data_IF_829131086528
#
_entry.id   IF_829131086528
#
_cell.length_a   1.000
_cell.length_b   1.000
_cell.length_c   1.000
_cell.angle_alpha   90.00
_cell.angle_beta   90.00
_cell.angle_gamma   90.00
#
_symmetry.space_group_name_H-M   'P 1'
#
loop_
_entity.id
_entity.type
_entity.pdbx_description
1 polymer ?
#
# COMPACT_ATOMS: atom_id res chain seq x y z
N UNK A 1 0.02 14.60 -3.21
CA UNK A 1 -0.99 13.86 -2.49
C UNK A 1 -1.65 13.04 -3.43
N UNK A 2 -1.74 12.79 -4.80
CA UNK A 2 -2.58 11.89 -4.84
C UNK A 2 -2.27 10.61 -4.45
N UNK A 3 -1.12 9.72 -4.22
CA UNK A 3 -0.68 8.21 -3.98
C UNK A 3 -0.66 8.10 -2.28
N UNK A 4 -0.57 9.21 -1.57
CA UNK A 4 -0.74 9.29 -0.17
C UNK A 4 -2.00 8.87 0.19
N UNK A 5 -1.96 7.41 1.06
CA UNK A 5 -2.80 6.71 1.46
C UNK A 5 -3.86 7.24 2.07
N UNK A 6 -3.61 8.56 2.89
CA UNK A 6 -4.25 9.41 3.94
C UNK A 6 -5.03 10.23 3.10
N UNK A 7 -4.10 10.86 2.04
CA UNK A 7 -4.84 11.57 1.57
C UNK A 7 -5.86 11.18 0.44
N UNK A 8 -5.85 10.35 -0.38
CA UNK A 8 -6.30 9.59 -1.54
C UNK A 8 -7.64 9.11 -0.47
N UNK A 9 -7.95 8.54 0.62
CA UNK A 9 -9.27 7.92 1.02
C UNK A 9 -9.85 9.18 1.47
N UNK A 10 -9.30 10.33 2.36
CA UNK A 10 -10.09 11.33 2.79
C UNK A 10 -10.77 12.42 1.63
N UNK A 11 -10.03 12.10 0.23
CA UNK A 11 -10.63 13.39 -0.64
C UNK A 11 -11.06 12.27 -1.74
N UNK A 12 -11.38 11.19 -1.59
CA UNK A 12 -11.89 10.22 -2.44
C UNK A 12 -11.29 10.56 -4.03
N UNK A 13 -10.12 10.74 -3.97
CA UNK A 13 -9.53 10.91 -5.55
C UNK A 13 -9.79 10.07 -6.37
N UNK A 14 -9.74 8.44 -6.09
CA UNK A 14 -10.48 7.63 -6.77
C UNK A 14 -11.50 7.93 -7.81
N UNK A 15 -12.40 9.23 -7.37
CA UNK A 15 -13.80 9.22 -8.00
C UNK A 15 -12.73 10.97 -8.56
N UNK A 16 -14.11 11.36 -9.76
CA UNK A 16 -13.49 11.96 -11.00
C UNK A 16 -14.01 13.62 -9.83
N UNK A 17 -14.82 13.24 -9.29
CA UNK A 17 -15.31 14.08 -7.87
C UNK A 17 -14.30 14.40 -7.15
N UNK A 18 -13.84 13.61 -6.39
CA UNK A 18 -12.71 13.67 -5.52
C UNK A 18 -11.35 14.24 -6.33
N UNK A 19 -11.04 13.70 -7.63
CA UNK A 19 -10.05 14.70 -8.56
C UNK A 19 -10.43 16.22 -8.40
N UNK A 20 -11.27 16.49 -8.82
CA UNK A 20 -11.90 18.27 -8.74
C UNK A 20 -11.77 18.92 -7.68
N UNK A 21 -12.63 17.80 -6.26
CA UNK A 21 -11.92 18.68 -5.30
C UNK A 21 -10.44 18.51 -4.73
N UNK A 22 -9.89 17.86 -5.31
CA UNK A 22 -8.18 18.27 -4.86
C UNK A 22 -8.15 19.60 -5.78
N UNK A 23 -7.85 18.96 -6.74
CA UNK A 23 -7.69 20.43 -7.54
C UNK A 23 -8.13 21.57 -7.34
N UNK A 24 -9.61 22.01 -6.66
CA UNK A 24 -10.12 22.88 -6.22
C UNK A 24 -9.80 23.70 -4.71
N UNK A 25 -9.13 22.48 -4.14
CA UNK A 25 -8.62 22.62 -2.76
C UNK A 25 -6.85 23.39 -3.25
N UNK A 26 -6.15 23.02 -4.21
CA UNK A 26 -4.90 23.59 -4.51
C UNK A 26 -4.95 24.63 -5.38
N UNK A 27 -6.45 25.08 -5.84
CA UNK A 27 -6.42 26.56 -6.64
C UNK A 27 -6.60 27.31 -5.43
N UNK A 28 -7.96 27.31 -4.21
CA UNK A 28 -7.92 27.91 -2.90
C UNK A 28 -7.07 28.06 -2.67
N UNK A 29 -5.15 27.53 -2.25
CA UNK A 29 -3.96 27.56 -1.70
C UNK A 29 -3.64 28.61 -2.26
N UNK A 30 -3.71 29.10 -4.08
CA UNK A 30 -3.44 29.64 -4.89
C UNK A 30 -2.76 28.80 -5.71
N UNK A 31 -2.23 27.81 -5.43
CA UNK A 31 -0.76 26.95 -5.93
C UNK A 31 -1.65 26.73 -7.93
N UNK A 32 -0.67 26.53 -8.84
CA UNK A 32 -0.72 26.96 -9.69
C UNK A 32 -0.26 25.37 -10.73
N UNK A 33 -1.45 24.59 -11.49
CA UNK A 33 -1.53 22.95 -11.25
C UNK A 33 -0.04 22.52 -12.39
N UNK A 34 0.42 23.81 -12.87
CA UNK A 34 1.90 23.48 -13.52
C UNK A 34 2.67 23.42 -12.56
N UNK A 35 2.82 23.97 -11.36
CA UNK A 35 3.82 23.89 -10.41
C UNK A 35 3.76 22.69 -9.13
N UNK A 36 2.48 22.49 -9.03
CA UNK A 36 1.98 21.26 -8.63
C UNK A 36 2.25 19.81 -9.29
N UNK A 37 2.58 19.71 -10.91
CA UNK A 37 2.76 18.73 -11.44
C UNK A 37 4.35 18.50 -11.57
N UNK A 38 4.89 19.82 -11.03
CA UNK A 38 6.50 19.77 -11.09
C UNK A 38 7.23 19.15 -10.17
N UNK A 39 8.33 17.99 -10.16
CA UNK A 39 9.02 17.59 -9.42
C UNK A 39 9.27 18.58 -8.18
N UNK A 40 9.13 17.64 -7.26
CA UNK A 40 9.23 19.31 -5.99
C UNK A 40 10.50 19.99 -5.48
N UNK A 41 11.47 19.07 -6.60
CA UNK A 41 13.04 19.83 -6.13
C UNK A 41 12.71 21.48 -6.87
N UNK A 42 12.31 21.21 -8.21
CA UNK A 42 12.03 22.27 -9.03
C UNK A 42 10.72 23.29 -8.82
N UNK A 43 10.34 23.22 -8.28
CA UNK A 43 9.01 24.36 -7.72
C UNK A 43 9.48 25.24 -7.02
N UNK A 44 8.70 26.39 -7.73
CA UNK A 44 8.83 27.53 -7.27
C UNK A 44 8.90 27.90 -5.89
N UNK A 45 10.00 28.60 -5.40
CA UNK A 45 10.76 28.72 -3.73
C UNK A 45 9.68 30.00 -3.01
N UNK A 46 8.85 30.40 -3.57
CA UNK A 46 7.58 31.19 -3.06
C UNK A 46 6.51 30.23 -2.32
N UNK A 47 5.74 29.26 -3.46
CA UNK A 47 5.25 28.04 -3.28
C UNK A 47 5.56 27.12 -2.48
N UNK A 48 6.46 26.48 -2.31
CA UNK A 48 7.10 26.08 -0.94
C UNK A 48 7.25 26.59 0.10
N UNK A 49 7.34 28.05 0.33
CA UNK A 49 7.24 28.95 1.25
C UNK A 49 6.03 28.47 1.80
N UNK A 50 5.10 29.35 1.05
CA UNK A 50 3.45 29.38 1.26
C UNK A 50 2.76 27.90 2.05
N UNK A 51 3.05 26.88 1.10
CA UNK A 51 2.44 25.63 1.29
C UNK A 51 2.35 25.09 2.76
N UNK A 52 3.25 25.59 3.30
CA UNK A 52 3.02 24.96 5.01
C UNK A 52 1.87 25.80 5.46
N UNK A 53 1.69 27.48 5.45
CA UNK A 53 0.55 28.02 5.96
C UNK A 53 -0.66 27.68 5.37
N UNK A 54 -0.78 27.50 4.32
CA UNK A 54 -2.23 27.02 3.65
C UNK A 54 -2.24 25.82 3.28
N UNK A 55 -1.60 24.82 4.11
CA UNK A 55 -1.70 23.64 4.30
C UNK A 55 -2.45 23.51 6.07
N UNK A 56 -2.44 24.03 6.50
CA UNK A 56 -2.68 24.31 8.03
C UNK A 56 -3.88 25.28 8.35
N UNK A 57 -4.38 25.63 7.50
CA UNK A 57 -5.66 26.53 6.94
C UNK A 57 -6.54 25.91 6.53
N UNK A 58 -6.25 25.36 5.25
CA UNK A 58 -7.27 25.22 4.32
C UNK A 58 -7.49 23.26 4.90
N UNK A 59 -6.34 22.55 4.97
CA UNK A 59 -6.75 21.05 5.04
C UNK A 59 -7.60 20.33 6.28
N UNK A 60 -7.96 21.14 7.20
CA UNK A 60 -8.58 21.43 8.46
C UNK A 60 -10.06 20.75 8.20
N UNK A 61 -10.58 21.58 7.38
CA UNK A 61 -11.69 21.84 6.57
C UNK A 61 -12.23 20.65 5.69
N UNK A 62 -11.30 20.17 5.17
CA UNK A 62 -11.14 19.06 4.55
C UNK A 62 -11.18 17.27 5.45
N UNK A 63 -10.98 17.50 6.31
CA UNK A 63 -10.88 16.60 7.36
C UNK A 63 -9.67 15.37 7.20
N UNK A 64 -8.90 16.80 6.78
CA UNK A 64 -7.20 16.17 6.83
C UNK A 64 -6.17 17.30 7.89
N UNK A 65 -6.99 16.39 9.25
CA UNK A 65 -6.46 17.12 10.46
C UNK A 65 -4.77 16.83 10.85
N UNK A 66 -4.86 15.18 10.60
CA UNK A 66 -3.83 14.50 10.84
C UNK A 66 -2.63 14.59 9.73
N UNK A 67 -2.70 16.03 8.92
CA UNK A 67 -1.20 15.87 7.78
C UNK A 67 0.08 16.05 8.21
N UNK A 68 0.08 16.56 9.54
CA UNK A 68 1.89 16.64 10.10
C UNK A 68 1.42 16.05 11.19
N UNK A 69 2.52 14.82 11.23
CA UNK A 69 3.57 13.74 12.11
C UNK A 69 4.66 14.01 12.42
N UNK A 70 4.95 13.77 13.50
CA UNK A 70 6.36 13.89 14.16
C UNK A 70 7.32 12.93 13.56
N UNK A 71 8.51 13.22 12.67
CA UNK A 71 9.15 12.51 12.39
C UNK A 71 10.73 12.37 12.20
N UNK A 72 11.81 12.14 11.47
CA UNK A 72 12.86 12.58 11.81
C UNK A 72 13.74 12.86 9.84
N UNK A 73 14.26 13.70 10.05
CA UNK A 73 14.96 13.91 8.42
C UNK A 73 16.32 13.95 8.69
N UNK A 74 17.14 13.32 7.79
CA UNK A 74 18.64 13.28 7.87
C UNK A 74 19.06 14.23 6.25
N UNK A 75 20.03 15.03 7.06
CA UNK A 75 20.41 15.70 6.26
C UNK A 75 21.88 15.36 5.87
N UNK A 76 22.19 15.09 4.06
CA UNK A 76 23.76 14.29 3.89
C UNK A 76 24.27 15.43 3.27
N UNK A 77 25.53 15.76 3.02
CA UNK A 77 26.09 16.60 2.43
C UNK A 77 25.18 18.01 1.97
N UNK A 78 25.49 18.28 1.09
CA UNK A 78 25.04 20.14 0.61
C UNK A 78 23.25 19.83 -0.20
N UNK A 79 23.00 18.50 -0.42
CA UNK A 79 21.42 18.46 -1.45
C UNK A 79 20.77 17.69 -1.12
N UNK A 80 21.33 16.40 -0.27
CA UNK A 80 20.61 14.87 0.30
C UNK A 80 19.48 15.05 1.09
N UNK A 81 18.56 15.60 1.32
CA UNK A 81 17.54 15.47 2.62
C UNK A 81 16.42 14.15 2.49
N UNK A 82 16.51 13.34 3.27
CA UNK A 82 15.73 11.92 3.40
C UNK A 82 15.35 12.08 4.51
N UNK A 83 14.00 12.16 4.61
CA UNK A 83 12.71 11.60 5.59
C UNK A 83 12.64 10.03 6.23
N UNK A 84 12.86 9.93 7.44
CA UNK A 84 12.86 8.24 7.52
C UNK A 84 11.72 7.41 6.75
N UNK A 85 10.68 8.27 6.65
CA UNK A 85 9.65 7.20 5.59
C UNK A 85 10.30 7.09 4.16
N UNK A 86 10.67 8.17 3.83
CA UNK A 86 11.23 8.24 2.47
C UNK A 86 12.14 7.21 2.42
N UNK A 87 12.62 6.60 3.62
CA UNK A 87 14.43 5.41 3.56
C UNK A 87 13.18 4.10 3.28
N UNK A 88 12.49 4.07 4.21
CA UNK A 88 11.47 2.94 4.61
C UNK A 88 10.86 2.60 3.26
N UNK A 89 10.07 3.54 2.41
CA UNK A 89 9.65 3.07 1.18
C UNK A 89 10.44 2.81 0.61
N UNK A 90 11.49 3.55 0.07
CA UNK A 90 12.84 3.24 -1.20
C UNK A 90 13.07 1.52 -0.92
N UNK A 91 13.88 1.33 0.95
CA UNK A 91 14.39 -0.18 0.98
C UNK A 91 13.33 -1.24 1.06
N UNK A 92 12.07 -0.87 1.54
CA UNK A 92 10.95 -2.05 1.50
C UNK A 92 10.53 -2.59 -0.13
N UNK A 93 10.50 -1.12 -1.23
CA UNK A 93 10.31 -1.47 -2.33
C UNK A 93 11.58 -2.04 -2.97
N UNK A 94 13.01 -1.53 -2.15
CA UNK A 94 14.13 -2.97 -3.29
C UNK A 94 13.95 -4.06 -2.41
N UNK A 95 13.33 -4.54 -1.17
CA UNK A 95 13.44 -5.77 -0.86
C UNK A 95 11.94 -6.45 -1.63
N UNK A 96 11.25 -6.04 -2.04
CA UNK A 96 10.12 -6.38 -3.02
C UNK A 96 10.44 -6.45 -4.55
N UNK A 97 12.03 -6.46 -4.93
CA UNK A 97 11.87 -5.64 -5.99
C UNK A 97 11.73 -7.05 -7.52
N UNK A 98 11.04 -5.90 -8.11
CA UNK A 98 9.90 -7.05 -9.18
C UNK A 98 10.86 -7.09 -10.64
N UNK A 99 11.66 -6.64 -10.83
CA UNK A 99 12.92 -6.81 -11.86
C UNK A 99 13.54 -7.69 -11.68
N UNK A 100 13.47 -8.96 -12.06
CA UNK A 100 13.92 -9.57 -13.02
C UNK A 100 13.56 -11.04 -12.56
N UNK A 101 13.42 -12.00 -13.73
CA UNK A 101 13.02 -13.49 -14.36
C UNK A 101 14.85 -14.10 -13.87
N UNK A 102 15.89 -13.67 -13.33
CA UNK A 102 16.90 -14.13 -13.29
C UNK A 102 17.10 -14.98 -11.97
N UNK A 103 15.94 -15.52 -11.68
CA UNK A 103 15.81 -16.54 -10.39
C UNK A 103 16.96 -15.79 -9.28
N UNK A 104 16.74 -14.51 -8.85
CA UNK A 104 17.50 -13.65 -8.06
C UNK A 104 16.84 -14.12 -6.48
N UNK A 105 17.91 -14.99 -5.70
CA UNK A 105 17.16 -15.45 -4.55
C UNK A 105 17.40 -14.24 -3.79
N UNK A 106 16.01 -13.97 -2.59
CA UNK A 106 15.53 -13.37 -2.01
C UNK A 106 16.85 -12.49 -1.16
N UNK A 107 17.78 -13.14 -0.68
CA UNK A 107 18.76 -13.29 -0.26
C UNK A 107 20.02 -12.14 -0.74
N UNK A 108 20.03 -12.47 -1.82
CA UNK A 108 20.69 -10.73 -2.82
C UNK A 108 19.60 -9.81 -2.83
N UNK A 109 18.65 -10.09 -3.10
CA UNK A 109 17.81 -8.42 -2.87
C UNK A 109 17.95 -8.04 -1.37
N UNK A 110 17.65 -8.59 -0.29
CA UNK A 110 18.62 -8.07 1.11
C UNK A 110 19.32 -8.04 1.15
N UNK A 111 20.46 -8.24 0.21
CA UNK A 111 21.86 -7.25 0.02
C UNK A 111 21.79 -6.18 -0.63
N UNK A 112 20.98 -5.94 -1.67
CA UNK A 112 21.38 -4.87 -2.48
C UNK A 112 20.56 -3.40 -1.44
N UNK A 113 19.01 -4.20 -0.81
CA UNK A 113 18.61 -3.51 0.07
C UNK A 113 19.24 -2.82 1.32
N UNK A 114 20.11 -3.87 2.26
CA UNK A 114 21.02 -3.31 2.75
C UNK A 114 22.15 -2.26 3.00
N UNK A 115 22.70 -2.26 1.46
CA UNK A 115 23.87 -1.90 0.76
C UNK A 115 23.19 -0.07 0.80
N UNK A 116 21.59 -0.19 0.27
CA UNK A 116 21.19 0.77 -0.01
C UNK A 116 21.11 2.12 1.60
N UNK A 117 21.19 1.34 2.92
CA UNK A 117 21.18 1.62 4.10
C UNK A 117 22.89 2.86 4.37
N UNK A 118 24.04 2.09 3.63
CA UNK A 118 24.87 2.87 3.30
C UNK A 118 24.75 4.39 2.91
N UNK A 119 25.77 5.41 3.37
CA UNK A 119 25.68 6.11 3.19
C UNK A 119 26.24 6.73 1.71
N UNK A 120 27.45 5.99 0.97
CA UNK A 120 27.91 6.26 0.27
C UNK A 120 27.05 5.33 -1.38
N UNK A 121 25.77 4.75 -0.72
CA UNK A 121 24.78 4.29 -1.95
C UNK A 121 23.47 5.09 -2.08
N UNK A 122 23.64 6.69 -2.07
CA UNK A 122 22.19 6.75 -2.38
C UNK A 122 21.54 6.77 -3.54
N UNK A 123 22.18 6.54 -4.69
CA UNK A 123 22.06 6.29 -6.05
C UNK A 123 21.03 4.62 -5.68
N UNK A 124 21.60 3.60 -4.95
CA UNK A 124 20.77 2.54 -4.89
C UNK A 124 19.29 2.61 -3.94
N UNK A 125 19.50 3.81 -2.93
CA UNK A 125 18.26 4.31 -2.71
C UNK A 125 17.19 5.31 -3.40
N UNK A 126 18.00 5.80 -4.41
CA UNK A 126 16.69 6.57 -5.25
C UNK A 126 16.67 5.38 -6.08
N UNK A 127 16.77 4.79 -6.80
CA UNK A 127 16.33 3.69 -7.43
C UNK A 127 14.93 2.66 -6.65
N UNK A 128 15.48 2.70 -5.51
CA UNK A 128 14.02 2.28 -4.75
C UNK A 128 13.24 3.23 -4.18
N UNK A 129 13.54 4.20 -3.85
CA UNK A 129 12.28 5.52 -4.19
C UNK A 129 11.78 5.54 -5.16
N UNK A 130 12.14 5.21 -6.54
CA UNK A 130 11.37 5.07 -7.84
C UNK A 130 10.89 3.85 -7.48
N UNK A 131 10.92 2.93 -7.54
CA UNK A 131 10.75 1.96 -7.18
C UNK A 131 8.91 1.51 -6.68
N UNK A 132 9.01 2.07 -5.02
CA UNK A 132 7.98 2.47 -4.38
C UNK A 132 6.90 3.50 -5.04
N UNK A 133 7.53 4.81 -5.58
CA UNK A 133 6.57 5.13 -6.48
C UNK A 133 5.86 4.45 -7.05
N UNK A 134 6.43 3.59 -7.97
CA UNK A 134 5.56 2.82 -9.15
C UNK A 134 4.35 1.71 -7.91
N UNK A 135 5.14 1.33 -6.86
CA UNK A 135 3.95 0.46 -6.05
C UNK A 135 2.93 0.89 -5.45
N UNK A 136 3.15 2.06 -5.35
CA UNK A 136 2.01 3.19 -4.31
C UNK A 136 1.39 3.58 -5.55
N UNK A 137 1.88 4.13 -6.82
CA UNK A 137 0.92 4.29 -8.14
C UNK A 137 0.12 3.09 -8.47
N UNK A 138 0.55 1.47 -8.43
CA UNK A 138 -0.58 0.48 -8.61
C UNK A 138 -1.75 0.13 -7.68
N UNK A 139 -0.94 0.33 -6.44
CA UNK A 139 -1.91 0.27 -4.76
C UNK A 139 -3.01 1.28 -5.58
N UNK A 140 -2.90 2.39 -6.08
CA UNK A 140 -3.75 3.79 -6.03
C UNK A 140 -4.76 2.72 -7.01
N UNK A 141 -4.52 2.57 -8.39
CA UNK A 141 -4.61 2.14 -9.57
C UNK A 141 -6.11 1.31 -9.01
N UNK A 142 -5.14 0.04 -8.49
CA UNK A 142 -6.29 -1.44 -8.22
C UNK A 142 -7.07 -1.06 -7.05
N UNK A 143 -6.90 -0.22 -6.15
CA UNK A 143 -7.52 0.45 -5.67
C UNK A 143 -8.65 0.79 -5.58
N UNK A 144 -8.37 1.86 -6.64
CA UNK A 144 -9.74 2.92 -6.69
C UNK A 144 -10.45 1.72 -7.57
N UNK A 145 -10.19 1.17 -8.80
CA UNK A 145 -10.99 -0.20 -9.64
C UNK A 145 -11.62 -1.22 -8.48
N UNK A 146 -11.50 -1.57 -7.66
CA UNK A 146 -11.70 -2.21 -6.57
C UNK A 146 -12.73 -1.50 -5.72
N UNK A 147 -12.77 -0.25 -5.41
CA UNK A 147 -13.55 0.52 -5.07
C UNK A 147 -15.02 0.68 -5.81
N UNK A 148 -14.76 1.06 -7.22
CA UNK A 148 -15.89 1.60 -8.08
C UNK A 148 -16.07 0.52 -8.66
N UNK A 149 -15.88 -0.09 -9.62
CA UNK A 149 -16.37 -1.96 -9.70
C UNK A 149 -17.15 -2.29 -9.19
N UNK A 150 -18.26 -2.44 -9.14
CA UNK A 150 -19.26 -2.67 -8.61
C UNK A 150 -18.98 -4.70 -8.37
N UNK A 151 -19.13 -5.29 -7.49
CA UNK A 151 -19.37 -7.06 -7.21
C UNK A 151 -17.27 -7.18 -7.20
N UNK A 152 -16.51 -6.20 -6.96
CA UNK A 152 -15.19 -6.56 -7.44
C UNK A 152 -14.73 -6.94 -5.44
N UNK A 153 -15.46 -6.07 -4.73
CA UNK A 153 -15.26 -6.18 -3.58
C UNK A 153 -16.22 -7.04 -2.61
N UNK A 154 -16.22 -8.62 -2.40
CA UNK A 154 -16.94 -9.16 -1.96
C UNK A 154 -17.19 -9.09 -0.11
N UNK A 155 -18.49 -9.15 0.36
CA UNK A 155 -18.45 -8.59 1.52
C UNK A 155 -19.27 -9.55 2.01
N UNK A 156 -18.77 -10.65 2.97
CA UNK A 156 -19.42 -11.37 3.80
C UNK A 156 -19.79 -10.95 5.26
N UNK A 157 -20.37 -11.98 6.18
CA UNK A 157 -20.83 -11.34 7.27
C UNK A 157 -19.57 -11.33 8.42
N UNK A 158 -18.69 -11.63 7.91
CA UNK A 158 -17.39 -11.57 8.88
C UNK A 158 -16.66 -11.20 8.48
N UNK A 159 -15.77 -11.00 7.11
CA UNK A 159 -14.83 -10.58 6.64
C UNK A 159 -15.16 -9.96 5.09
N UNK A 160 -14.35 -9.12 4.47
CA UNK A 160 -14.75 -8.99 3.08
C UNK A 160 -13.22 -9.22 2.39
N UNK A 161 -13.44 -10.14 1.26
CA UNK A 161 -12.43 -10.17 0.43
C UNK A 161 -12.37 -9.20 -1.18
N UNK A 162 -11.02 -9.21 -1.52
CA UNK A 162 -11.54 -8.94 -3.36
C UNK A 162 -9.97 -10.11 -3.86
N UNK A 163 -9.95 -10.15 -5.08
CA UNK A 163 -8.91 -10.14 -5.71
C UNK A 163 -8.88 -9.85 -7.29
N UNK A 164 -7.59 -9.11 -7.28
CA UNK A 164 -6.79 -8.49 -7.86
C UNK A 164 -6.58 -9.36 -9.23
N UNK A 165 -6.88 -9.33 -10.51
CA UNK A 165 -6.87 -9.62 -11.65
C UNK A 165 -5.68 -8.77 -12.65
N UNK A 166 -5.92 -8.00 -12.54
CA UNK A 166 -5.12 -7.09 -13.10
C UNK A 166 -3.50 -7.54 -14.02
N UNK A 167 -3.28 -8.00 -14.83
CA UNK A 167 -1.90 -8.43 -15.36
C UNK A 167 -0.29 -7.65 -15.07
N UNK A 168 -0.78 -6.33 -15.10
CA UNK A 168 0.30 -5.01 -15.81
C UNK A 168 0.59 -5.05 -13.52
N UNK A 169 -0.50 -4.93 -13.41
CA UNK A 169 0.09 -4.42 -12.02
C UNK A 169 0.46 -5.47 -10.73
N UNK A 170 -0.46 -6.89 -10.92
CA UNK A 170 -0.21 -7.95 -9.70
C UNK A 170 1.18 -8.39 -9.64
N UNK A 171 2.25 -7.93 -11.19
CA UNK A 171 3.31 -8.02 -10.57
C UNK A 171 3.94 -7.07 -9.96
N UNK A 172 3.26 -5.98 -9.65
CA UNK A 172 4.13 -5.27 -8.58
C UNK A 172 3.12 -5.17 -7.18
N UNK A 173 1.95 -6.46 -7.09
CA UNK A 173 1.50 -6.27 -5.75
C UNK A 173 1.24 -7.82 -5.66
N UNK A 174 2.21 -8.95 -6.20
CA UNK A 174 2.28 -9.59 -5.48
C UNK A 174 3.58 -10.22 -5.06
N UNK A 175 3.64 -9.20 -3.96
CA UNK A 175 4.39 -9.47 -2.86
C UNK A 175 3.72 -9.22 -1.43
N UNK A 176 4.37 -9.82 -0.25
CA UNK A 176 3.31 -9.37 1.00
C UNK A 176 3.31 -8.02 1.00
N UNK A 177 4.40 -7.31 1.80
CA UNK A 177 4.23 -6.09 2.06
C UNK A 177 3.28 -5.42 1.37
N UNK A 178 3.78 -5.39 -0.06
CA UNK A 178 3.09 -4.54 -1.50
C UNK A 178 1.26 -4.84 -1.64
N UNK A 179 0.85 -6.17 -1.09
CA UNK A 179 -0.45 -6.70 -1.22
C UNK A 179 -1.12 -5.96 0.26
N UNK A 180 -0.25 -5.98 1.33
CA UNK A 180 -0.31 -5.49 2.95
C UNK A 180 -1.05 -3.98 2.71
N UNK A 181 -0.04 -3.27 1.95
CA UNK A 181 -0.62 -1.62 2.06
C UNK A 181 -1.79 -1.50 1.67
N UNK A 182 -1.72 -2.33 0.23
CA UNK A 182 -3.19 -2.35 -1.00
C UNK A 182 -4.12 -2.87 0.33
N UNK A 183 -4.01 -3.55 0.87
CA UNK A 183 -5.39 -4.14 2.18
C UNK A 183 -5.89 -2.60 3.01
N UNK A 184 -4.79 -2.37 3.21
CA UNK A 184 -4.81 -1.06 4.18
C UNK A 184 -5.23 0.01 3.62
N UNK A 185 -4.80 0.21 2.18
CA UNK A 185 -6.12 1.17 1.39
C UNK A 185 -7.08 0.94 1.01
N UNK A 186 -7.18 -0.34 0.84
CA UNK A 186 -9.07 -0.52 0.67
C UNK A 186 -9.50 -0.22 1.66
N UNK A 187 -9.06 -1.09 2.79
CA UNK A 187 -9.99 -0.79 4.31
C UNK A 187 -10.21 0.75 4.76
N UNK A 188 -9.26 1.44 4.65
CA UNK A 188 -9.28 3.12 4.80
C UNK A 188 -9.97 3.58 3.85
N UNK A 189 -10.34 3.07 2.69
CA UNK A 189 -11.26 3.68 1.71
C UNK A 189 -12.35 3.41 1.93
N UNK A 190 -13.02 2.17 2.21
CA UNK A 190 -14.42 1.59 2.92
C UNK A 190 -14.71 2.26 3.90
N UNK A 191 -13.50 2.80 4.83
CA UNK A 191 -14.12 3.20 6.24
C UNK A 191 -14.41 5.09 5.93
N UNK A 192 -13.80 5.70 5.02
CA UNK A 192 -14.35 6.71 4.62
C UNK A 192 -15.20 6.72 3.08
N UNK A 193 -15.84 5.72 3.03
CA UNK A 193 -17.05 5.61 1.99
C UNK A 193 -18.71 5.04 3.50
N UNK A 194 -17.62 4.99 4.39
CA UNK A 194 -19.14 4.81 5.64
C UNK A 194 -19.32 3.24 5.80
N UNK A 195 -18.57 2.30 5.08
CA UNK A 195 -18.95 0.82 5.31
C UNK A 195 -17.98 0.67 6.69
N UNK A 196 -18.84 0.21 7.42
CA UNK A 196 -18.18 -1.03 8.79
C UNK A 196 -16.82 -1.51 8.89
N UNK A 197 -16.14 -0.91 9.77
CA UNK A 197 -14.47 -1.96 9.91
C UNK A 197 -14.80 -3.59 9.96
N UNK A 198 -14.57 -4.36 8.78
CA UNK A 198 -14.38 -5.77 8.68
C UNK A 198 -13.29 -6.07 8.59
N UNK A 199 -12.43 -7.05 8.97
CA UNK A 199 -11.35 -7.75 8.60
C UNK A 199 -11.07 -7.70 6.71
N UNK A 200 -10.13 -7.58 6.18
CA UNK A 200 -10.10 -7.66 4.79
C UNK A 200 -8.99 -8.35 4.26
N UNK A 201 -9.40 -9.33 3.39
CA UNK A 201 -8.35 -10.40 2.43
C UNK A 201 -8.30 -9.81 0.93
N UNK A 202 -7.36 -10.00 0.95
CA UNK A 202 -6.63 -9.45 -0.57
C UNK A 202 -5.72 -10.82 -1.43
N UNK A 203 -6.40 -11.63 -2.42
CA UNK A 203 -5.86 -12.45 -2.99
C UNK A 203 -5.38 -11.85 -4.87
N UNK A 204 -3.70 -11.75 -4.66
CA UNK A 204 -3.08 -11.56 -6.14
C UNK A 204 -2.21 -12.46 -6.93
N UNK A 205 -2.14 -13.25 -7.46
CA UNK A 205 -0.60 -13.77 -8.51
C UNK A 205 0.53 -13.53 -7.71
N UNK A 206 0.98 -14.52 -7.35
CA UNK A 206 1.92 -14.84 -7.61
C UNK A 206 3.34 -14.54 -8.14
N UNK A 207 4.81 -14.22 -8.08
CA UNK A 207 5.66 -14.21 -8.64
C UNK A 207 5.39 -15.75 -9.94
N UNK A 208 5.40 -16.91 -8.59
CA UNK A 208 5.26 -18.54 -9.24
C UNK A 208 4.44 -18.61 -9.96
N UNK A 209 4.55 -19.28 -11.19
CA UNK A 209 3.42 -19.71 -12.24
C UNK A 209 2.03 -20.74 -11.18
N UNK A 210 1.17 -20.27 -11.23
CA UNK A 210 -0.28 -21.15 -10.86
C UNK A 210 -0.40 -21.29 -9.30
N UNK A 211 0.72 -19.98 -8.84
CA UNK A 211 0.26 -20.08 -7.18
C UNK A 211 0.00 -18.29 -7.19
N UNK A 212 -1.18 -18.02 -6.10
CA UNK A 212 -1.68 -16.94 -5.49
C UNK A 212 -1.16 -16.35 -3.85
N UNK A 213 -0.54 -15.29 -3.98
CA UNK A 213 -0.48 -14.36 -2.90
C UNK A 213 -2.43 -14.49 -2.09
N UNK A 214 -2.08 -14.45 -0.77
CA UNK A 214 -3.52 -14.24 -0.11
C UNK A 214 -2.92 -13.26 1.26
N UNK A 215 -3.59 -12.36 1.21
CA UNK A 215 -3.14 -11.78 2.74
C UNK A 215 -4.47 -11.20 3.22
N UNK A 216 -4.10 -11.15 4.68
CA UNK A 216 -5.40 -10.97 5.44
C UNK A 216 -4.94 -10.08 6.60
N UNK A 217 -5.31 -8.79 6.68
CA UNK A 217 -5.40 -7.81 7.75
C UNK A 217 -6.67 -7.72 8.29
N UNK A 218 -6.43 -7.44 9.83
CA UNK A 218 -7.34 -6.61 10.77
C UNK A 218 -6.72 -5.54 10.87
N UNK A 219 -7.68 -4.33 11.06
CA UNK A 219 -7.38 -3.10 11.11
C UNK A 219 -5.86 -2.59 11.57
N UNK A 220 -5.72 -1.13 10.91
CA UNK A 220 -4.32 -1.05 11.70
C UNK A 220 -4.34 -1.56 13.04
N UNK A 221 -2.86 -2.12 13.42
CA UNK A 221 -2.90 -2.17 15.07
C UNK A 221 -2.40 -0.62 15.78
N UNK A 222 -2.66 -1.13 16.57
CA UNK A 222 -2.83 0.22 17.78
C UNK A 222 -2.33 -0.07 18.41
N UNK A 223 -1.08 0.77 19.08
CA UNK A 223 -0.43 0.98 20.89
C UNK A 223 -1.09 0.00 21.61
N UNK A 224 -1.20 -1.18 22.40
CA UNK A 224 -2.30 -1.36 23.49
C UNK A 224 -3.77 -2.26 22.58
N UNK A 225 -4.00 -2.58 21.07
CA UNK A 225 -5.00 -3.34 20.78
C UNK A 225 -4.59 -4.75 21.72
N UNK A 226 -6.07 -4.75 22.21
CA UNK A 226 -5.99 -6.42 23.26
C UNK A 226 -6.27 -7.74 22.07
N UNK A 227 -6.54 -7.43 20.56
CA UNK A 227 -6.96 -8.66 19.65
C UNK A 227 -5.40 -8.09 18.44
N UNK A 228 -4.58 -9.26 18.39
CA UNK A 228 -3.90 -9.67 16.91
C UNK A 228 -4.80 -10.00 16.09
N UNK A 229 -3.97 -10.26 14.63
CA UNK A 229 -4.48 -10.96 13.37
C UNK A 229 -4.86 -12.19 13.59
N UNK A 230 -6.11 -12.59 13.85
CA UNK A 230 -6.58 -14.25 13.87
C UNK A 230 -6.53 -14.91 12.44
N UNK A 231 -5.80 -14.53 11.57
CA UNK A 231 -6.08 -14.61 9.94
C UNK A 231 -4.88 -15.73 10.33
N UNK A 232 -3.63 -15.73 10.79
CA UNK A 232 -2.60 -17.06 10.74
C UNK A 232 -3.04 -18.30 11.35
N UNK A 233 -3.69 -18.62 12.35
CA UNK A 233 -4.34 -19.79 12.17
C UNK A 233 -5.15 -20.53 11.44
N UNK A 234 -6.57 -19.41 10.91
CA UNK A 234 -7.39 -19.87 10.46
C UNK A 234 -6.78 -20.18 9.18
N UNK A 235 -5.80 -19.54 8.66
CA UNK A 235 -5.51 -19.80 6.91
C UNK A 235 -4.98 -21.48 6.93
N UNK A 236 -3.97 -21.40 8.39
CA UNK A 236 -3.33 -22.66 7.92
C UNK A 236 -4.43 -23.83 8.22
N UNK A 237 -5.39 -23.80 9.15
CA UNK A 237 -6.29 -24.86 9.42
C UNK A 237 -6.74 -25.01 7.98
N UNK A 238 -7.40 -23.86 7.79
CA UNK A 238 -8.28 -23.89 6.06
C UNK A 238 -7.65 -24.89 4.90
N UNK A 239 -6.29 -24.31 4.95
CA UNK A 239 -5.26 -25.23 4.40
C UNK A 239 -4.96 -26.75 4.27
N UNK A 240 -4.94 -26.90 5.32
CA UNK A 240 -5.06 -28.29 6.27
C UNK A 240 -6.27 -29.10 5.74
N UNK A 241 -7.71 -28.41 5.89
CA UNK A 241 -8.63 -29.16 5.72
C UNK A 241 -8.81 -29.15 4.16
N UNK A 242 -8.61 -28.61 3.33
CA UNK A 242 -8.51 -28.87 2.15
C UNK A 242 -8.00 -29.69 1.12
N UNK A 243 -6.52 -30.09 2.47
CA UNK A 243 -5.39 -30.66 2.00
C UNK A 243 -4.96 -30.21 0.30
N UNK A 244 -4.79 -29.07 0.65
CA UNK A 244 -3.99 -28.14 -0.59
C UNK A 244 -2.95 -28.09 -0.17
N UNK A 245 -2.06 -28.32 -0.98
CA UNK A 245 -0.35 -27.05 -1.14
C UNK A 245 -0.03 -26.11 -0.84
N UNK A 246 0.36 -25.76 0.06
CA UNK A 246 0.80 -24.20 1.14
C UNK A 246 1.57 -23.83 1.19
N UNK A 247 2.53 -22.65 1.39
CA UNK A 247 3.23 -22.18 1.72
C UNK A 247 3.14 -20.94 2.98
N UNK A 248 3.27 -21.33 4.16
CA UNK A 248 2.72 -20.27 4.94
C UNK A 248 4.19 -20.16 5.67
N UNK A 249 4.56 -18.78 5.81
CA UNK A 249 5.77 -18.20 6.42
C UNK A 249 5.65 -17.86 7.84
N UNK A 250 6.30 -19.17 8.95
CA UNK A 250 5.67 -18.86 10.41
C UNK A 250 6.64 -17.10 10.97
N UNK A 251 7.25 -16.43 10.11
CA UNK A 251 7.41 -15.21 10.89
C UNK A 251 6.17 -14.15 10.84
N UNK A 252 5.71 -14.54 9.69
CA UNK A 252 4.66 -13.78 9.78
C UNK A 252 2.98 -14.09 9.14
N UNK A 253 1.98 -14.53 10.05
CA UNK A 253 1.06 -15.52 10.22
C UNK A 253 0.09 -14.59 9.32
N UNK A 254 0.15 -13.42 8.90
CA UNK A 254 -0.76 -12.92 8.50
C UNK A 254 -0.87 -12.88 6.83
N UNK A 255 -0.16 -13.74 5.99
CA UNK A 255 -0.33 -14.33 4.42
C UNK A 255 0.15 -15.74 4.29
N UNK A 256 -0.42 -16.23 3.09
CA UNK A 256 -0.29 -17.19 2.60
C UNK A 256 -0.14 -17.43 1.35
N UNK A 257 0.31 -18.59 1.02
CA UNK A 257 0.46 -18.91 -0.58
C UNK A 257 -0.27 -19.71 -1.30
N UNK A 258 -1.10 -20.43 -1.94
CA UNK A 258 -1.57 -21.33 -2.34
C UNK A 258 -2.38 -21.45 -3.74
N UNK A 259 -2.12 -22.27 -4.38
CA UNK A 259 -1.99 -23.07 -5.82
C UNK A 259 -3.34 -22.19 -6.17
N UNK A 260 -3.62 -21.68 -7.58
CA UNK A 260 -4.82 -20.95 -8.06
C UNK A 260 -6.30 -21.64 -8.09
N UNK A 261 -5.81 -22.86 -8.53
CA UNK A 261 -7.66 -23.51 -8.67
C UNK A 261 -7.70 -23.86 -7.16
N UNK A 262 -7.41 -23.78 -5.79
CA UNK A 262 -7.37 -24.16 -4.47
C UNK A 262 -8.07 -22.77 -3.71
N UNK A 263 -8.10 -21.41 -4.42
CA UNK A 263 -8.58 -20.55 -3.58
C UNK A 263 -9.62 -20.13 -3.28
N UNK A 264 -10.66 -20.54 -4.03
CA UNK A 264 -12.45 -21.09 -4.27
C UNK A 264 -12.90 -21.48 -2.85
N UNK A 265 -12.23 -22.86 -2.89
CA UNK A 265 -12.47 -23.64 -1.92
C UNK A 265 -11.82 -23.53 -0.21
N UNK A 266 -10.98 -22.45 -0.51
CA UNK A 266 -9.99 -22.12 0.37
C UNK A 266 -10.85 -20.61 0.94
N UNK A 267 -11.52 -19.97 0.17
CA UNK A 267 -12.50 -18.87 0.52
C UNK A 267 -13.62 -19.43 0.92
N UNK A 268 -14.53 -20.45 0.90
CA UNK A 268 -15.50 -21.07 1.23
C UNK A 268 -15.32 -21.76 2.78
N UNK A 269 -13.99 -22.39 2.81
CA UNK A 269 -14.17 -22.87 4.25
C UNK A 269 -13.82 -21.95 5.10
N UNK A 270 -13.12 -21.00 5.07
CA UNK A 270 -12.37 -19.73 5.78
C UNK A 270 -13.63 -19.34 6.22
N UNK A 271 -14.53 -19.17 5.33
CA UNK A 271 -16.26 -18.49 5.89
C UNK A 271 -16.89 -19.65 6.54
N UNK A 272 -16.91 -20.65 6.41
CA UNK A 272 -17.18 -21.41 8.05
C UNK A 272 -16.55 -21.33 9.19
N UNK A 273 -15.67 -20.65 9.31
CA UNK A 273 -14.45 -20.98 10.47
C UNK A 273 -14.37 -20.57 10.99
N UNK A 274 -14.14 -19.13 10.54
CA UNK A 274 -13.97 -17.83 11.05
C UNK A 274 -15.30 -17.19 11.37
#
# INVERSE_FOLDING_TARGET
MLCSSYIATKLKTWSDNGMKKLNLLLARMGFALADCQQKFQYMNLEVKRKMKDEFERFLPEYGLTDFYYRSFLRIHGYNSRVSAADVVYGVTALLESFVKSDGSCASKQFGVAYDALSLSNLDKLKSGMQHAIKIQRAILRQGSTAITKSGSIRSGRKFRWVKVEDSADTKLLGYPQALTKFCYFVMDALREKGARMKPLLCACLSQEPNKMLIVGVCGKPRLGAGKGNAFGNAFRNAAEEIGADFFHELFESSWIVLNASAVNSFMVQLTERL
#
